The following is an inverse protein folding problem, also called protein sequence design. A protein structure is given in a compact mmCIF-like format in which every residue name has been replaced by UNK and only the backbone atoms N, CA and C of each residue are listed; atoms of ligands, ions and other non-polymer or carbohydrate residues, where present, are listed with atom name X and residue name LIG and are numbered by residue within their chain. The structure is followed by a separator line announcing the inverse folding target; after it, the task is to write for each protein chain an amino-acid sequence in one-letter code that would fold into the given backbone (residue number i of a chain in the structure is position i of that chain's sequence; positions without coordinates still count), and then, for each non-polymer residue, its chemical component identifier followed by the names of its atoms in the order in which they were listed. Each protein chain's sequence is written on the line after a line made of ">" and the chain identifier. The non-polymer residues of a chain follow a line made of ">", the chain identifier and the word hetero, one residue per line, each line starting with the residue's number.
data_IF_378907903083
#
_entry.id   IF_378907903083
#
_cell.length_a   1.000
_cell.length_b   1.000
_cell.length_c   1.000
_cell.angle_alpha   90.00
_cell.angle_beta   90.00
_cell.angle_gamma   90.00
#
_symmetry.space_group_name_H-M   'P 1'
#
loop_
_entity.id
_entity.type
_entity.pdbx_description
1 polymer ?
#
# COMPACT_ATOMS: atom_id res chain seq x y z
N UNK A 1 7.50 -15.56 21.51
CA UNK A 1 8.43 -16.55 21.05
C UNK A 1 8.27 -16.43 18.73
N UNK A 2 9.70 -16.43 18.84
CA UNK A 2 9.90 -15.72 17.53
C UNK A 2 9.84 -16.84 16.68
N UNK A 3 9.13 -16.98 15.39
CA UNK A 3 8.70 -17.92 14.33
C UNK A 3 9.91 -18.09 13.56
N UNK A 4 10.61 -19.20 13.37
CA UNK A 4 11.12 -19.64 12.56
C UNK A 4 11.26 -18.86 10.88
N UNK A 5 10.04 -18.19 10.69
CA UNK A 5 10.19 -17.77 9.20
C UNK A 5 11.02 -16.51 8.52
N UNK A 6 11.90 -15.88 9.59
CA UNK A 6 12.27 -14.60 9.66
C UNK A 6 14.03 -14.78 9.45
N UNK A 7 14.19 -15.86 9.80
CA UNK A 7 15.75 -16.04 9.71
C UNK A 7 15.96 -16.56 8.07
N UNK A 8 15.01 -16.94 7.40
CA UNK A 8 15.57 -16.57 5.86
C UNK A 8 16.04 -15.65 5.41
N UNK A 9 15.63 -14.45 5.96
CA UNK A 9 15.76 -13.05 4.76
C UNK A 9 16.94 -12.57 5.29
N UNK A 10 17.77 -12.78 6.01
CA UNK A 10 19.03 -12.05 6.42
C UNK A 10 19.94 -11.81 5.68
N UNK A 11 20.02 -12.51 4.23
CA UNK A 11 21.06 -12.27 3.20
C UNK A 11 20.27 -11.81 1.92
N UNK A 12 18.81 -11.70 1.94
CA UNK A 12 17.83 -11.05 0.86
C UNK A 12 18.10 -9.35 0.55
N UNK A 13 18.57 -9.13 -0.67
CA UNK A 13 18.42 -7.95 -1.23
C UNK A 13 17.36 -6.98 -1.35
N UNK A 14 16.26 -7.57 -1.21
CA UNK A 14 14.87 -6.42 -1.37
C UNK A 14 14.29 -6.97 -0.05
N UNK A 15 14.33 -6.11 0.94
CA UNK A 15 13.23 -5.97 1.69
C UNK A 15 12.25 -6.40 1.72
N UNK A 16 11.28 -7.54 1.81
CA UNK A 16 9.45 -7.03 2.56
C UNK A 16 9.73 -6.80 3.63
N UNK A 17 9.18 -5.51 4.41
CA UNK A 17 9.18 -4.90 5.71
C UNK A 17 7.55 -5.05 5.94
N UNK A 18 7.29 -6.19 6.10
CA UNK A 18 5.84 -6.53 7.27
C UNK A 18 6.31 -5.50 8.85
N UNK A 19 4.75 -4.56 8.82
CA UNK A 19 5.81 -3.63 9.97
C UNK A 19 4.35 -4.78 11.02
N UNK A 20 5.12 -5.21 11.55
CA UNK A 20 4.20 -6.04 12.70
C UNK A 20 4.33 -5.37 14.35
N UNK A 21 3.05 -5.25 14.23
CA UNK A 21 2.52 -4.37 15.91
C UNK A 21 3.63 -5.23 17.32
N UNK A 22 4.36 -5.18 17.78
CA UNK A 22 4.38 -5.42 18.75
C UNK A 22 4.39 -3.68 19.83
N UNK A 23 2.90 -3.75 19.42
CA UNK A 23 2.24 -2.51 20.58
C UNK A 23 1.42 -3.12 21.96
N UNK A 24 2.14 -2.35 23.00
CA UNK A 24 1.66 -2.98 24.09
C UNK A 24 0.16 -3.25 24.63
N UNK A 25 -0.35 -4.10 25.41
CA UNK A 25 -1.68 -4.48 25.67
C UNK A 25 -2.49 -3.77 26.62
N UNK A 26 -1.96 -2.71 26.86
CA UNK A 26 -2.92 -2.24 27.64
C UNK A 26 -3.46 -0.22 27.29
N UNK A 27 -3.68 -0.24 26.45
CA UNK A 27 -4.64 0.69 26.03
C UNK A 27 -5.71 0.42 25.05
N UNK A 28 -6.88 0.11 25.05
CA UNK A 28 -8.11 0.36 23.71
C UNK A 28 -8.12 1.76 24.42
N UNK A 29 -7.54 2.19 23.11
CA UNK A 29 -7.65 3.75 22.60
C UNK A 29 -8.11 3.51 21.01
N UNK A 30 -9.45 3.82 20.87
CA UNK A 30 -10.03 3.81 19.03
C UNK A 30 -9.35 3.46 18.12
N UNK A 31 -10.13 3.04 17.54
CA UNK A 31 -9.84 2.00 16.07
C UNK A 31 -9.73 3.00 14.98
N UNK A 32 -10.32 4.49 15.21
CA UNK A 32 -10.53 5.83 14.38
C UNK A 32 -8.79 6.23 14.20
N UNK A 33 -7.84 6.07 15.36
CA UNK A 33 -6.51 6.79 15.06
C UNK A 33 -5.60 6.05 14.21
N UNK A 34 -6.12 4.15 14.14
CA UNK A 34 -5.10 3.37 13.83
C UNK A 34 -4.79 3.79 12.21
N UNK A 35 -5.92 3.87 11.60
CA UNK A 35 -5.71 4.41 9.76
C UNK A 35 -5.12 4.70 9.32
N UNK A 36 -5.29 6.22 10.58
CA UNK A 36 -4.04 7.52 10.05
C UNK A 36 -3.05 7.19 10.43
N UNK A 37 -2.35 6.68 11.64
CA UNK A 37 -0.90 6.39 12.11
C UNK A 37 -0.70 4.98 11.07
N UNK A 38 -1.38 4.28 11.05
CA UNK A 38 -0.40 2.80 10.09
C UNK A 38 -0.46 3.82 8.62
N UNK A 39 -0.83 4.48 8.03
CA UNK A 39 -0.95 5.23 6.75
C UNK A 39 0.07 6.28 6.62
N UNK A 40 -0.03 6.90 7.70
CA UNK A 40 1.02 8.17 7.81
C UNK A 40 2.58 6.98 8.15
N UNK A 41 2.95 5.82 8.90
CA UNK A 41 4.00 5.25 8.61
C UNK A 41 4.13 4.40 7.87
N UNK A 42 3.62 4.32 7.04
CA UNK A 42 3.89 3.33 5.79
C UNK A 42 4.14 4.20 5.00
N UNK A 43 3.24 5.64 4.31
CA UNK A 43 3.55 6.38 3.69
C UNK A 43 5.35 6.67 4.16
N UNK A 44 5.85 7.13 5.28
CA UNK A 44 6.99 7.33 5.64
C UNK A 44 7.90 6.60 4.76
N UNK A 45 7.73 5.25 5.35
CA UNK A 45 8.02 4.16 4.55
C UNK A 45 8.56 4.02 3.16
N UNK A 46 7.19 4.21 2.46
CA UNK A 46 7.36 4.43 0.57
C UNK A 46 8.29 5.77 0.34
N UNK A 47 7.85 6.60 0.83
CA UNK A 47 8.70 8.17 0.91
C UNK A 47 10.29 7.78 0.79
N UNK A 48 10.64 7.00 1.41
CA UNK A 48 12.52 6.66 1.55
C UNK A 48 12.77 6.04 0.12
N UNK A 49 12.03 5.47 -0.73
CA UNK A 49 12.39 5.42 -2.10
C UNK A 49 12.33 6.10 -2.97
N UNK A 50 13.91 6.44 -3.92
CA UNK A 50 14.05 6.74 -4.89
C UNK A 50 13.27 6.77 -6.13
N UNK A 51 11.92 7.11 -5.53
CA UNK A 51 10.88 7.54 -6.90
C UNK A 51 10.82 9.14 -7.17
N UNK A 52 10.54 9.32 -8.45
CA UNK A 52 10.38 10.79 -9.16
C UNK A 52 8.61 10.88 -8.79
N UNK A 53 7.87 9.91 -9.47
CA UNK A 53 6.28 9.19 -9.64
C UNK A 53 5.73 8.66 -8.88
N UNK A 54 4.86 9.29 -7.86
CA UNK A 54 3.96 9.08 -6.64
C UNK A 54 2.52 8.87 -7.39
N UNK A 55 1.86 7.75 -6.81
CA UNK A 55 0.53 7.51 -7.05
C UNK A 55 -0.03 7.15 -6.32
N UNK A 56 -1.02 8.04 -5.43
CA UNK A 56 -2.30 7.28 -4.52
C UNK A 56 -3.80 6.78 -5.53
N UNK A 57 -3.65 5.69 -4.73
CA UNK A 57 -4.93 5.00 -5.36
C UNK A 57 -5.94 4.63 -3.95
N UNK A 58 -6.91 5.47 -3.98
CA UNK A 58 -7.72 5.16 -2.59
C UNK A 58 -9.27 4.22 -3.40
N UNK A 59 -10.24 4.38 -2.34
CA UNK A 59 -11.50 4.02 -2.72
C UNK A 59 -12.78 4.69 -2.31
N UNK A 60 -13.16 5.51 -2.42
CA UNK A 60 -14.92 6.20 -1.59
C UNK A 60 -14.15 7.03 -0.67
N UNK A 61 -13.92 8.17 -0.87
CA UNK A 61 -13.72 9.07 -0.13
C UNK A 61 -14.12 9.80 1.38
N UNK A 62 -15.28 9.32 0.46
CA UNK A 62 -16.69 9.96 2.23
C UNK A 62 -16.71 8.67 2.83
N UNK A 63 -15.72 7.93 2.82
CA UNK A 63 -15.69 6.84 4.12
C UNK A 63 -14.75 6.89 5.02
N UNK A 64 -15.11 6.97 6.23
CA UNK A 64 -13.69 7.24 7.55
C UNK A 64 -12.59 6.82 7.55
N UNK A 65 -12.38 5.24 6.88
CA UNK A 65 -11.34 4.57 6.94
C UNK A 65 -10.17 5.36 5.89
N UNK A 66 -11.39 5.50 4.62
CA UNK A 66 -10.68 5.96 3.08
C UNK A 66 -10.16 7.45 3.20
N UNK A 67 -10.54 8.20 3.95
CA UNK A 67 -10.27 9.68 4.62
C UNK A 67 -9.40 9.63 5.53
N UNK A 68 -8.90 9.01 6.78
CA UNK A 68 -7.73 8.74 7.32
C UNK A 68 -6.84 8.27 7.31
N UNK A 69 -6.80 6.92 6.06
CA UNK A 69 -5.70 6.71 5.51
C UNK A 69 -5.42 7.47 4.27
N UNK A 70 -5.43 8.75 4.04
CA UNK A 70 -5.89 9.51 2.78
C UNK A 70 -5.30 10.54 3.74
N UNK A 71 -5.70 10.93 5.16
CA UNK A 71 -4.41 11.93 5.99
C UNK A 71 -3.21 11.31 6.48
N UNK A 72 -3.12 10.53 6.46
CA UNK A 72 -1.60 9.87 7.36
C UNK A 72 -0.94 9.74 5.99
N UNK A 73 -1.14 9.41 4.41
CA UNK A 73 -0.33 9.43 3.37
C UNK A 73 -0.20 10.94 3.53
N UNK A 74 -0.88 11.89 3.29
CA UNK A 74 -0.71 13.40 3.42
C UNK A 74 -0.17 13.98 4.18
N UNK A 75 0.28 13.31 5.49
CA UNK A 75 0.58 14.26 6.45
C UNK A 75 2.04 13.72 5.99
N UNK A 76 2.60 12.25 6.22
CA UNK A 76 3.44 11.58 5.46
C UNK A 76 4.06 12.30 4.81
N UNK A 77 3.54 12.60 3.59
CA UNK A 77 3.88 13.92 2.20
C UNK A 77 4.49 15.03 2.18
N UNK A 78 4.15 15.75 3.50
CA UNK A 78 3.43 17.13 3.41
C UNK A 78 4.66 18.03 2.87
N UNK A 79 5.70 18.02 3.05
CA UNK A 79 7.31 18.19 2.72
C UNK A 79 8.28 18.08 1.69
N UNK A 80 7.23 16.83 1.30
CA UNK A 80 8.22 16.37 -0.02
C UNK A 80 7.93 16.59 -1.55
N UNK A 81 9.08 17.18 -2.18
CA UNK A 81 8.65 17.95 -3.43
C UNK A 81 8.04 17.15 -4.41
N UNK A 82 7.89 15.99 -4.59
CA UNK A 82 7.42 15.17 -5.48
C UNK A 82 6.33 15.51 -5.45
N UNK A 83 5.32 15.44 -6.94
CA UNK A 83 4.37 15.53 -7.00
C UNK A 83 3.70 14.15 -6.84
N UNK A 84 2.10 13.94 -5.96
CA UNK A 84 1.23 12.84 -6.22
C UNK A 84 0.04 13.36 -6.89
N UNK A 85 -0.02 12.04 -7.70
CA UNK A 85 -0.79 11.93 -8.20
C UNK A 85 -2.44 11.27 -7.29
N UNK A 86 -3.48 11.46 -7.57
CA UNK A 86 -4.33 11.04 -6.83
C UNK A 86 -5.98 10.51 -7.55
N UNK A 87 -5.94 9.06 -7.11
CA UNK A 87 -6.76 8.53 -7.75
C UNK A 87 -7.58 7.61 -6.53
N UNK A 88 -9.23 7.64 -7.55
CA UNK A 88 -10.26 7.44 -6.22
C UNK A 88 -11.06 6.47 -7.16
N UNK A 89 -11.12 5.47 -6.86
CA UNK A 89 -12.07 4.01 -7.69
C UNK A 89 -13.49 4.18 -6.65
N UNK A 90 -14.46 3.78 -7.32
CA UNK A 90 -16.29 4.07 -7.23
C UNK A 90 -16.44 2.63 -6.07
N UNK A 91 -15.54 2.06 -5.70
CA UNK A 91 -15.61 0.81 -4.93
C UNK A 91 -14.07 0.48 -4.55
N UNK A 92 -14.05 -0.78 -3.40
CA UNK A 92 -13.12 -1.17 -3.13
C UNK A 92 -13.06 -2.61 -4.03
N UNK A 93 -13.55 -2.67 -5.06
CA UNK A 93 -13.75 -4.04 -5.93
C UNK A 93 -11.98 -3.39 -6.84
N UNK A 94 -11.42 -5.45 -6.94
CA UNK A 94 -10.17 -5.49 -7.49
C UNK A 94 -10.65 -4.76 -9.37
N UNK A 95 -12.22 -5.27 -9.77
CA UNK A 95 -12.54 -4.56 -10.96
C UNK A 95 -12.59 -3.20 -11.29
N UNK A 96 -12.77 -2.51 -10.24
CA UNK A 96 -13.28 -0.92 -10.65
C UNK A 96 -11.78 -0.09 -10.28
N UNK A 97 -10.56 -0.90 -9.95
CA UNK A 97 -9.35 -0.22 -9.21
C UNK A 97 -8.60 -0.37 -10.79
N UNK A 98 -8.70 -1.82 -11.56
CA UNK A 98 -8.53 -2.27 -12.67
C UNK A 98 -8.60 -1.09 -13.80
N UNK A 99 -9.85 -0.85 -13.74
CA UNK A 99 -10.92 0.17 -15.00
C UNK A 99 -10.51 1.80 -14.93
N UNK A 100 -10.00 2.02 -13.59
CA UNK A 100 -9.79 3.27 -13.35
C UNK A 100 -7.76 3.79 -13.48
N UNK A 101 -7.46 2.46 -13.26
CA UNK A 101 -6.11 2.76 -13.21
C UNK A 101 -5.40 2.30 -14.78
N UNK A 102 -6.38 1.09 -15.37
CA UNK A 102 -5.91 1.10 -17.31
C UNK A 102 -6.12 2.52 -17.71
N UNK A 103 -7.06 3.49 -17.32
CA UNK A 103 -7.57 4.91 -17.88
C UNK A 103 -6.34 5.31 -17.75
N UNK A 104 -6.12 5.88 -16.38
CA UNK A 104 -4.57 6.47 -16.07
C UNK A 104 -3.59 6.30 -16.88
N UNK A 105 -3.06 5.22 -16.87
CA UNK A 105 -2.03 4.94 -17.87
C UNK A 105 -2.19 5.16 -19.19
N UNK A 106 -3.18 5.60 -19.96
CA UNK A 106 -3.36 6.13 -21.40
C UNK A 106 -2.78 7.61 -21.21
N UNK A 107 -2.63 8.14 -20.25
CA UNK A 107 -2.06 9.73 -20.38
C UNK A 107 -0.79 10.16 -19.54
N UNK A 108 -0.56 8.92 -18.02
CA UNK A 108 0.55 9.06 -17.68
C UNK A 108 1.39 7.91 -18.19
N UNK A 109 2.71 8.08 -17.57
CA UNK A 109 3.38 6.67 -17.68
C UNK A 109 3.23 5.56 -16.59
N UNK A 110 3.64 4.56 -15.65
CA UNK A 110 3.49 4.07 -14.73
C UNK A 110 3.96 4.66 -13.47
N UNK A 111 3.76 4.79 -12.79
CA UNK A 111 4.10 4.86 -11.71
C UNK A 111 5.43 4.49 -10.72
N UNK A 112 6.69 5.39 -9.89
CA UNK A 112 7.60 4.52 -9.67
C UNK A 112 7.27 4.55 -7.88
N UNK A 113 6.47 4.85 -7.36
CA UNK A 113 6.13 4.46 -6.17
C UNK A 113 4.50 4.70 -6.08
N UNK A 114 3.82 3.42 -5.85
CA UNK A 114 2.44 3.13 -5.60
C UNK A 114 2.08 3.10 -4.50
N UNK A 115 0.86 3.86 -3.85
CA UNK A 115 0.43 3.73 -2.23
C UNK A 115 -1.32 3.74 -2.65
N UNK A 116 -1.64 1.97 -2.15
CA UNK A 116 -3.16 1.71 -2.52
C UNK A 116 -3.63 1.29 -0.97
N UNK A 117 -5.10 1.96 -1.08
CA UNK A 117 -5.25 1.95 0.45
C UNK A 117 -5.93 0.54 0.53
N UNK A 118 -6.44 -0.55 0.01
CA UNK A 118 -6.14 -2.10 0.02
C UNK A 118 -5.78 -2.81 -0.93
N UNK A 119 -5.95 -4.49 -0.30
CA UNK A 119 -5.02 -4.96 -1.51
C UNK A 119 -6.17 -5.17 -2.41
N UNK A 120 -7.49 -5.27 -2.31
CA UNK A 120 -7.97 -5.43 -3.70
C UNK A 120 -7.82 -4.05 -4.87
N UNK A 121 -7.35 -3.05 -3.87
CA UNK A 121 -6.94 -2.08 -5.41
C UNK A 121 -5.64 -2.28 -5.91
N UNK A 122 -4.93 -2.85 -5.00
CA UNK A 122 -3.16 -3.57 -5.46
C UNK A 122 -3.55 -4.45 -6.50
N UNK A 123 -4.84 -5.62 -6.52
CA UNK A 123 -4.88 -6.33 -7.37
C UNK A 123 -5.23 -6.42 -8.73
N UNK A 124 -5.83 -4.94 -8.49
CA UNK A 124 -6.47 -4.37 -9.81
C UNK A 124 -5.22 -3.61 -10.71
N UNK A 125 -4.72 -3.22 -10.47
CA UNK A 125 -3.22 -2.46 -10.66
C UNK A 125 -2.22 -3.57 -11.46
N UNK A 126 -2.19 -4.62 -10.25
CA UNK A 126 -1.82 -5.58 -10.68
C UNK A 126 -2.30 -6.07 -11.79
N UNK A 127 -3.37 -6.46 -12.27
CA UNK A 127 -4.08 -7.16 -13.44
C UNK A 127 -4.17 -6.45 -14.54
N UNK A 128 -3.93 -5.00 -14.74
CA UNK A 128 -3.77 -4.19 -15.83
C UNK A 128 -1.93 -4.25 -15.92
N UNK A 129 -0.85 -4.35 -14.84
CA UNK A 129 0.68 -4.34 -15.37
C UNK A 129 0.33 -5.47 -16.17
N UNK A 130 0.21 -6.72 -15.73
CA UNK A 130 0.94 -7.80 -15.77
C UNK A 130 0.19 -8.48 -17.21
N UNK A 131 -0.95 -8.17 -17.53
CA UNK A 131 -1.95 -7.92 -19.15
C UNK A 131 -1.44 -6.58 -20.14
N UNK A 132 -0.59 -5.90 -19.61
CA UNK A 132 -0.21 -4.85 -20.41
C UNK A 132 1.34 -5.24 -20.71
N UNK A 133 2.35 -5.63 -19.29
CA UNK A 133 3.89 -5.26 -19.50
C UNK A 133 4.12 -7.24 -19.44
N UNK A 134 3.36 -8.15 -19.34
CA UNK A 134 4.04 -9.15 -19.02
C UNK A 134 4.50 -9.46 -17.31
N UNK A 135 5.01 -8.78 -16.33
CA UNK A 135 5.87 -8.50 -15.47
C UNK A 135 5.40 -7.06 -14.53
N UNK A 136 5.83 -7.26 -13.53
CA UNK A 136 5.32 -6.06 -12.35
C UNK A 136 6.90 -5.41 -12.93
N UNK A 137 7.13 -3.69 -13.13
CA UNK A 137 8.20 -3.23 -13.44
C UNK A 137 8.66 -3.26 -11.79
N UNK A 138 10.35 -3.49 -12.36
CA UNK A 138 11.54 -3.68 -11.12
C UNK A 138 11.70 -2.80 -10.40
N UNK A 139 11.61 -1.38 -10.66
CA UNK A 139 11.54 0.03 -9.64
C UNK A 139 10.42 0.31 -9.58
N UNK A 140 9.04 -0.50 -9.49
CA UNK A 140 8.44 0.04 -8.91
C UNK A 140 8.13 -0.22 -7.51
N UNK A 141 8.37 0.72 -6.47
CA UNK A 141 7.69 0.50 -4.97
C UNK A 141 6.34 0.64 -4.82
N UNK A 142 6.19 -0.54 -3.54
CA UNK A 142 4.44 -0.89 -3.65
C UNK A 142 4.28 -0.37 -2.01
N UNK A 143 3.21 0.58 -1.50
CA UNK A 143 2.78 0.61 -0.22
C UNK A 143 1.29 -0.25 -0.42
N UNK A 144 0.52 -0.96 0.22
CA UNK A 144 -0.39 -1.51 0.47
C UNK A 144 -0.96 -1.96 2.01
N UNK A 145 -2.34 -1.51 1.93
CA UNK A 145 -3.34 -2.12 3.18
C UNK A 145 -3.81 -3.55 2.60
N UNK A 146 -3.01 -4.46 3.90
CA UNK A 146 -4.12 -5.81 3.61
C UNK A 146 -2.85 -6.79 3.28
N UNK A 147 -2.53 -8.33 4.35
CA UNK A 147 -1.69 -9.15 4.46
C UNK A 147 -2.12 -10.42 3.23
N UNK A 148 -1.46 -10.52 2.61
CA UNK A 148 -1.69 -11.75 1.75
C UNK A 148 -0.27 -12.12 1.51
N UNK A 149 -0.42 -13.49 1.20
CA UNK A 149 0.89 -14.71 1.16
C UNK A 149 1.54 -14.10 -0.51
N UNK A 150 0.87 -13.86 -1.44
CA UNK A 150 0.95 -12.86 -2.55
C UNK A 150 2.07 -12.21 -2.87
N UNK A 151 1.83 -11.28 -1.85
CA UNK A 151 2.98 -10.39 -1.94
C UNK A 151 4.38 -11.02 -1.32
N UNK A 152 4.60 -11.92 -1.00
CA UNK A 152 6.07 -12.54 -0.48
C UNK A 152 6.46 -12.96 -2.26
N UNK A 153 5.72 -13.23 -3.41
CA UNK A 153 6.38 -13.96 -4.72
C UNK A 153 6.45 -12.06 -5.90
N UNK A 154 6.46 -11.43 -5.18
CA UNK A 154 6.59 -10.09 -6.25
C UNK A 154 7.89 -9.56 -6.16
N UNK A 155 8.31 -9.32 -7.46
CA UNK A 155 9.73 -9.13 -7.59
C UNK A 155 10.06 -7.67 -7.56
N UNK A 156 9.56 -6.66 -6.76
CA UNK A 156 9.40 -5.25 -6.76
C UNK A 156 9.07 -4.91 -5.10
N UNK A 157 10.00 -3.98 -4.67
CA UNK A 157 9.73 -3.59 -3.52
C UNK A 157 8.16 -3.60 -2.81
N UNK A 158 8.39 -4.24 -1.65
CA UNK A 158 6.17 -4.05 -1.24
C UNK A 158 6.35 -3.88 0.51
N UNK A 159 6.16 -3.16 0.81
CA UNK A 159 5.42 -2.22 2.17
C UNK A 159 4.04 -2.97 2.08
N UNK A 160 4.01 -3.76 3.13
CA UNK A 160 2.22 -4.02 3.87
C UNK A 160 1.69 -3.66 5.13
N UNK A 161 0.75 -2.68 5.33
CA UNK A 161 0.22 -3.56 6.76
C UNK A 161 -0.75 -4.18 6.66
N UNK A 162 -0.37 -5.54 8.02
CA UNK A 162 -1.62 -6.53 7.76
C UNK A 162 -2.25 -5.69 8.82
N UNK A 163 -3.49 -5.84 8.38
CA UNK A 163 -4.61 -5.78 9.16
C UNK A 163 -4.85 -7.28 9.96
N UNK A 164 -5.46 -7.33 11.21
CA UNK A 164 -5.36 -8.40 11.74
C UNK A 164 -6.83 -8.03 12.20
N UNK A 165 -7.91 -8.70 11.84
CA UNK A 165 -9.09 -9.24 11.67
C UNK A 165 -9.20 -9.99 12.97
N UNK A 166 -9.55 -8.99 14.21
CA UNK A 166 -9.87 -10.06 15.42
C UNK A 166 -11.20 -10.70 14.58
N UNK A 167 -11.02 -12.34 15.00
CA UNK A 167 -12.32 -13.03 14.46
C UNK A 167 -13.12 -11.98 15.82
N UNK A 168 -14.14 -11.65 15.33
CA UNK A 168 -15.44 -11.34 16.18
C UNK A 168 -16.07 -12.12 15.82
N UNK A 169 -16.11 -13.32 16.90
CA UNK A 169 -17.27 -14.72 17.83
C UNK A 169 -18.31 -13.78 18.27
#
# INVERSE_FOLDING_TARGET
>A
PEHPFYQRWANDPFPIVALDRALDREHFTSVVGADQDDAEMLAEELRKFPAETVLYLGALPELSVSFLREQGFRTAWKDDPREVHFLYANSYEREAAAQLFEKWLETHPMPQALFTTSFALLQGVMDVTLRRDGKLPSDLAIATFGDNELLDFLQCPVLAVAQRHRDVA
#
